data_IF_934149198167
#
_entry.id   IF_934149198167
#
_cell.length_a   1.000
_cell.length_b   1.000
_cell.length_c   1.000
_cell.angle_alpha   90.00
_cell.angle_beta   90.00
_cell.angle_gamma   90.00
#
_symmetry.space_group_name_H-M   'P 1'
#
loop_
_entity.id
_entity.type
_entity.pdbx_description
1 polymer ?
#
# COMPACT_ATOMS: atom_id res chain seq x y z
N UNK A 1 7.39 11.03 2.31
CA UNK A 1 7.28 10.42 1.66
C UNK A 1 8.83 9.78 1.06
N UNK A 2 8.82 8.85 0.37
CA UNK A 2 9.95 8.58 -0.42
C UNK A 2 10.05 9.01 -1.64
N UNK A 3 11.20 9.96 -1.58
CA UNK A 3 11.34 11.01 -2.60
C UNK A 3 10.99 10.06 -4.83
N UNK A 4 10.23 11.00 -4.98
CA UNK A 4 9.97 10.53 -6.24
C UNK A 4 11.23 10.12 -7.44
N UNK A 5 12.29 11.55 -7.18
CA UNK A 5 13.40 10.92 -8.00
C UNK A 5 14.36 10.11 -7.28
N UNK A 6 14.14 9.59 -6.15
CA UNK A 6 14.92 8.11 -5.60
C UNK A 6 13.95 7.35 -5.83
N UNK A 7 13.01 7.05 -5.86
CA UNK A 7 11.47 5.82 -7.09
C UNK A 7 12.63 5.22 -8.21
N UNK A 8 12.39 6.60 -9.32
CA UNK A 8 12.86 6.28 -10.68
C UNK A 8 14.13 6.34 -11.03
N UNK A 9 15.21 6.19 -10.03
CA UNK A 9 16.38 6.19 -10.12
C UNK A 9 16.91 4.78 -10.64
N UNK A 10 17.74 4.49 -11.61
CA UNK A 10 17.82 3.16 -11.83
C UNK A 10 19.66 2.63 -10.89
N UNK A 11 19.93 4.04 -10.41
CA UNK A 11 20.96 3.76 -9.50
C UNK A 11 20.39 3.64 -7.88
N UNK A 12 19.57 3.69 -7.77
CA UNK A 12 18.55 3.38 -6.06
C UNK A 12 17.55 3.10 -5.79
N UNK A 13 17.54 1.44 -5.66
CA UNK A 13 16.91 0.61 -5.53
C UNK A 13 15.67 0.53 -3.99
N UNK A 14 15.34 1.74 -3.87
CA UNK A 14 14.99 1.79 -2.38
C UNK A 14 13.37 0.74 -2.34
N UNK A 15 13.43 0.27 -3.18
CA UNK A 15 12.07 -0.92 -3.00
C UNK A 15 12.62 -2.02 -2.42
N UNK A 16 13.95 -2.12 -2.58
CA UNK A 16 14.67 -3.64 -2.26
C UNK A 16 15.88 -3.80 -1.07
N UNK A 17 16.47 -2.30 -0.85
CA UNK A 17 17.72 -1.82 -0.53
C UNK A 17 16.38 -1.97 1.51
N UNK A 18 15.66 -0.81 1.23
CA UNK A 18 15.15 -0.54 2.75
C UNK A 18 14.37 -1.58 2.84
N UNK A 19 14.48 -1.33 4.18
CA UNK A 19 13.74 -2.31 5.14
C UNK A 19 11.94 -2.69 4.82
N UNK A 20 11.87 -3.63 4.26
CA UNK A 20 10.73 -3.75 4.18
C UNK A 20 9.98 -4.91 4.79
N UNK A 21 8.38 -5.08 5.30
CA UNK A 21 7.93 -5.85 5.93
C UNK A 21 6.66 -6.14 5.43
N UNK A 22 5.96 -7.37 4.94
CA UNK A 22 4.91 -7.97 4.41
C UNK A 22 4.06 -8.62 5.06
N UNK A 23 2.70 -7.95 5.44
CA UNK A 23 1.77 -8.80 5.66
C UNK A 23 0.75 -9.42 4.73
N UNK A 24 0.46 -10.33 5.48
CA UNK A 24 -1.02 -10.65 4.14
C UNK A 24 -1.87 -10.87 5.06
N UNK A 25 -3.04 -10.04 4.83
CA UNK A 25 -4.73 -9.73 5.00
C UNK A 25 -5.53 -11.08 4.28
N UNK A 26 -5.89 -11.43 5.16
CA UNK A 26 -7.17 -12.42 4.52
C UNK A 26 -8.33 -11.59 4.58
N UNK A 27 -9.13 -10.98 3.52
CA UNK A 27 -10.27 -10.03 3.70
C UNK A 27 -11.76 -11.13 3.34
N UNK A 28 -12.52 -10.84 3.72
CA UNK A 28 -14.31 -11.27 3.23
C UNK A 28 -14.46 -11.23 1.52
N UNK A 29 -14.17 -9.85 1.60
CA UNK A 29 -14.30 -8.95 0.06
C UNK A 29 -13.49 -9.05 -1.32
N UNK A 30 -11.92 -9.07 -0.67
CA UNK A 30 -10.50 -9.10 -1.75
C UNK A 30 -9.83 -10.25 -2.01
N UNK A 31 -10.19 -11.11 -1.06
CA UNK A 31 -9.68 -12.62 -0.66
C UNK A 31 -8.51 -12.11 -0.01
N UNK A 32 -6.92 -12.60 -0.77
CA UNK A 32 -5.75 -12.74 0.16
C UNK A 32 -5.33 -10.97 -0.63
N UNK A 33 -4.62 -10.23 0.51
CA UNK A 33 -4.09 -8.83 0.11
C UNK A 33 -3.04 -8.29 0.95
N UNK A 34 -1.73 -8.39 -0.14
CA UNK A 34 -0.31 -8.28 0.21
C UNK A 34 -0.40 -6.88 0.89
N UNK A 35 -0.07 -6.68 1.88
CA UNK A 35 0.17 -5.27 2.56
C UNK A 35 1.93 -5.32 2.65
N UNK A 36 2.51 -4.79 1.55
CA UNK A 36 4.18 -4.19 2.28
C UNK A 36 4.18 -3.26 2.12
N UNK A 37 4.80 -3.10 3.73
CA UNK A 37 5.09 -1.83 3.94
C UNK A 37 6.72 -1.41 4.01
N UNK A 38 7.10 0.16 3.19
CA UNK A 38 8.33 0.33 3.07
C UNK A 38 8.52 1.38 3.67
N UNK A 39 9.71 1.52 4.49
CA UNK A 39 10.64 2.51 4.97
C UNK A 39 11.52 3.20 4.03
N UNK A 40 11.83 4.92 3.83
CA UNK A 40 12.69 5.45 2.96
C UNK A 40 13.59 5.19 4.04
N UNK A 41 14.96 5.41 3.45
CA UNK A 41 16.23 6.04 3.55
C UNK A 41 16.23 6.16 5.13
N UNK A 42 15.09 7.00 6.25
CA UNK A 42 15.30 7.50 7.11
C UNK A 42 14.37 7.03 8.25
N UNK A 43 13.71 6.17 7.78
CA UNK A 43 13.04 5.48 8.60
C UNK A 43 13.21 4.38 9.56
N UNK A 44 13.38 4.50 10.84
CA UNK A 44 13.81 4.16 12.11
C UNK A 44 13.58 2.77 12.48
N UNK A 45 11.88 2.02 12.06
CA UNK A 45 11.40 1.28 11.99
C UNK A 45 10.22 1.23 11.50
N UNK A 46 9.68 -0.28 10.99
CA UNK A 46 8.37 -0.47 10.34
C UNK A 46 7.80 -1.46 12.04
N UNK A 47 6.34 -0.72 12.57
CA UNK A 47 5.97 -1.97 13.54
C UNK A 47 4.41 -1.88 13.33
N UNK A 48 4.27 -3.25 13.53
CA UNK A 48 2.88 -4.02 13.47
C UNK A 48 2.50 -3.58 14.86
N UNK A 49 1.49 -3.57 14.79
CA UNK A 49 0.64 -3.68 16.00
C UNK A 49 -0.30 -4.73 16.34
N UNK A 50 -0.52 -5.24 15.14
CA UNK A 50 -1.45 -6.68 15.04
C UNK A 50 -0.86 -7.95 15.18
N UNK A 51 -1.20 -8.68 15.84
CA UNK A 51 -0.41 -10.25 15.41
C UNK A 51 -0.85 -11.58 14.35
N UNK A 52 -0.15 -12.37 14.30
CA UNK A 52 -0.89 -13.14 12.81
C UNK A 52 -1.96 -13.85 13.65
N UNK A 53 -2.76 -14.01 13.20
CA UNK A 53 -4.47 -14.29 13.36
C UNK A 53 -4.95 -13.62 13.85
N UNK A 54 -4.94 -12.14 14.24
CA UNK A 54 -5.63 -11.33 14.63
C UNK A 54 -7.01 -10.90 13.70
N UNK A 55 -8.01 -10.78 13.66
CA UNK A 55 -9.03 -10.08 13.67
C UNK A 55 -8.92 -8.71 13.37
N UNK A 56 -8.87 -8.03 12.27
CA UNK A 56 -9.29 -6.24 12.33
C UNK A 56 -10.30 -6.01 11.11
N UNK A 57 -10.78 -4.53 11.42
CA UNK A 57 -11.80 -3.79 10.87
C UNK A 57 -11.10 -2.94 9.77
N UNK A 58 -11.63 -2.78 8.70
CA UNK A 58 -11.43 -1.20 8.18
C UNK A 58 -11.51 -0.01 8.91
N UNK A 59 -10.15 0.92 8.91
CA UNK A 59 -10.04 1.78 10.05
C UNK A 59 -9.44 1.75 11.09
N UNK A 60 -9.17 0.23 11.80
CA UNK A 60 -8.24 -0.30 12.77
C UNK A 60 -6.56 0.49 12.40
N UNK A 61 -5.97 0.69 13.31
CA UNK A 61 -4.71 0.88 13.25
C UNK A 61 -4.28 -0.67 13.38
N UNK A 62 -3.14 -0.45 11.97
CA UNK A 62 -2.29 -2.28 11.62
C UNK A 62 -1.17 -2.07 12.08
N UNK A 63 -0.46 -0.27 12.29
CA UNK A 63 0.82 -0.61 12.29
C UNK A 63 1.06 0.89 12.32
N UNK A 64 2.83 1.70 12.65
CA UNK A 64 3.19 2.99 12.28
C UNK A 64 4.20 2.81 11.44
N UNK A 65 4.87 3.93 10.91
CA UNK A 65 6.28 4.01 10.92
C UNK A 65 6.91 4.92 11.77
N UNK A 66 7.74 4.64 12.35
CA UNK A 66 8.79 5.64 13.54
C UNK A 66 10.05 6.30 12.70
N UNK A 67 9.50 7.66 12.76
CA UNK A 67 10.56 9.00 11.75
C UNK A 67 10.42 8.39 10.42
N UNK A 68 11.06 9.19 9.61
CA UNK A 68 11.19 9.52 7.84
C UNK A 68 10.02 9.32 6.84
N UNK A 69 10.08 9.45 6.05
CA UNK A 69 9.20 8.84 4.42
C UNK A 69 8.91 7.90 4.66
N UNK A 70 7.67 7.27 4.32
CA UNK A 70 7.08 5.64 4.14
C UNK A 70 6.68 5.66 2.79
N UNK A 71 6.40 4.34 2.34
CA UNK A 71 5.68 3.72 1.37
C UNK A 71 4.87 2.91 1.87
N UNK A 72 3.69 2.45 1.15
CA UNK A 72 2.62 1.18 1.48
C UNK A 72 2.90 0.85 -0.08
N UNK A 73 3.04 -0.84 -0.33
CA UNK A 73 2.20 -1.24 -1.57
C UNK A 73 1.22 -2.28 -0.91
N UNK A 74 -0.27 -2.29 -1.41
CA UNK A 74 -1.25 -3.04 -1.41
C UNK A 74 -0.92 -3.98 -3.21
N UNK A 75 -1.21 -5.10 -2.92
CA UNK A 75 -1.20 -6.25 -3.57
C UNK A 75 -2.31 -6.98 -3.72
N UNK A 76 -3.37 -6.69 -4.26
CA UNK A 76 -4.63 -7.57 -5.12
C UNK A 76 -4.65 -8.86 -5.68
N UNK A 77 -5.07 -9.59 -5.62
CA UNK A 77 -5.56 -11.07 -6.62
C UNK A 77 -6.06 -10.35 -7.70
N UNK A 78 -5.70 -11.03 -9.17
CA UNK A 78 -6.15 -10.56 -10.16
C UNK A 78 -7.59 -10.88 -10.16
N UNK A 79 -8.49 -9.54 -10.97
CA UNK A 79 -9.47 -9.40 -10.69
C UNK A 79 -10.68 -9.09 -9.67
N UNK A 80 -10.33 -8.62 -8.45
CA UNK A 80 -10.81 -8.57 -7.28
C UNK A 80 -11.08 -7.27 -6.89
N UNK A 81 -10.42 -6.50 -7.64
CA UNK A 81 -10.27 -4.83 -7.43
C UNK A 81 -10.93 -3.88 -8.61
N UNK A 82 -11.55 -3.08 -8.44
CA UNK A 82 -11.85 -2.21 -9.82
C UNK A 82 -11.39 -0.88 -9.28
N UNK A 83 -10.15 -0.16 -9.12
CA UNK A 83 -9.83 1.10 -8.89
C UNK A 83 -10.14 1.83 -9.65
N UNK A 84 -10.62 3.11 -8.58
CA UNK A 84 -11.05 4.20 -9.41
C UNK A 84 -10.44 4.92 -10.12
N UNK A 85 -11.63 5.56 -11.35
CA UNK A 85 -10.51 5.96 -12.45
C UNK A 85 -9.90 7.18 -12.78
N UNK A 86 -9.97 8.11 -11.48
CA UNK A 86 -8.87 9.29 -11.62
C UNK A 86 -7.96 8.90 -11.26
N UNK A 87 -7.49 7.59 -10.15
CA UNK A 87 -6.25 6.87 -10.19
C UNK A 87 -5.83 6.19 -11.20
N UNK A 88 -6.50 5.64 -11.65
CA UNK A 88 -6.14 5.12 -13.06
C UNK A 88 -5.65 6.29 -13.99
N UNK A 89 -6.22 7.52 -14.35
CA UNK A 89 -6.12 8.17 -15.71
C UNK A 89 -4.90 8.96 -15.15
N UNK A 90 -4.64 9.57 -13.75
CA UNK A 90 -3.51 9.95 -13.33
C UNK A 90 -2.36 9.14 -13.39
N UNK A 91 -2.42 8.20 -13.11
CA UNK A 91 -1.34 7.07 -13.24
C UNK A 91 -0.72 6.95 -14.64
N UNK A 92 -1.81 6.88 -15.80
CA UNK A 92 -1.26 6.87 -16.92
C UNK A 92 -0.70 7.84 -17.62
N UNK A 93 -0.83 9.33 -16.92
CA UNK A 93 -0.12 10.37 -16.71
C UNK A 93 1.26 10.68 -16.02
N UNK A 94 1.99 10.09 -15.06
CA UNK A 94 2.16 10.36 -14.68
C UNK A 94 2.33 11.09 -13.06
N UNK A 95 0.96 11.51 -13.34
CA UNK A 95 1.04 12.44 -11.94
C UNK A 95 0.26 11.38 -10.54
N UNK A 96 1.29 12.15 -9.59
CA UNK A 96 0.60 12.42 -7.92
C UNK A 96 -0.86 12.26 -8.35
N UNK A 97 -1.29 11.12 -6.93
CA UNK A 97 -2.40 11.52 -6.56
C UNK A 97 -2.98 11.58 -5.15
N UNK A 98 -2.90 12.87 -4.55
CA UNK A 98 -2.80 13.39 -3.66
C UNK A 98 -4.60 12.24 -2.62
N UNK A 99 -4.71 11.45 -1.69
CA UNK A 99 -5.68 10.88 -1.46
C UNK A 99 -5.50 10.99 -0.04
N UNK A 100 -6.29 11.15 0.64
CA UNK A 100 -6.86 11.73 2.34
C UNK A 100 -7.66 11.03 3.03
N UNK A 101 -7.29 10.10 4.28
CA UNK A 101 -8.57 9.29 4.82
C UNK A 101 -10.15 9.64 4.93
N UNK A 102 -10.43 7.92 4.10
CA UNK A 102 -11.82 8.40 3.62
C UNK A 102 -11.77 8.15 1.93
N UNK A 103 -11.40 8.85 1.25
CA UNK A 103 -11.43 8.87 0.18
C UNK A 103 -11.49 7.43 -0.65
N UNK A 104 -12.31 6.77 -1.50
CA UNK A 104 -12.15 5.77 -2.29
C UNK A 104 -10.83 5.78 -2.81
N UNK A 105 -10.10 4.22 -3.29
CA UNK A 105 -9.17 3.88 -3.66
C UNK A 105 -9.57 2.92 -4.67
N UNK A 106 -10.90 2.17 -4.73
CA UNK A 106 -11.49 1.23 -5.39
C UNK A 106 -12.33 0.63 -4.20
N UNK A 107 -13.32 -0.35 -5.91
CA UNK A 107 -14.28 -1.00 -4.84
C UNK A 107 -14.15 -2.27 -5.38
N UNK A 108 -14.61 -3.43 -4.80
CA UNK A 108 -14.48 -4.72 -5.01
C UNK A 108 -14.99 -5.32 -6.69
N UNK A 109 -14.25 -6.21 -7.34
CA UNK A 109 -15.45 -6.32 -8.95
C UNK A 109 -16.01 -7.13 -8.22
N UNK A 110 -17.43 -6.78 -8.89
CA UNK A 110 -18.31 -7.58 -8.73
C UNK A 110 -18.58 -8.89 -10.05
N UNK A 111 -18.65 -9.68 -9.52
CA UNK A 111 -18.08 -11.00 -10.75
C UNK A 111 -20.09 -10.83 -11.28
N UNK A 112 -19.56 -10.22 -12.26
CA UNK A 112 -21.03 -9.98 -13.83
C UNK A 112 -21.01 -12.13 -14.16
N UNK A 113 -21.68 -12.14 -13.75
CA UNK A 113 -22.54 -13.33 -14.12
C UNK A 113 -22.71 -13.62 -15.35
#
# INVERSE_FOLDING_TARGET
MVNPIAVNSKYCNVFTENKRTVSIISTAQFGKVAFVAIGATMVGSITFVKEKGDYVQKGDEFGYFSFGGSTVVCVFEKDVIDIDSDLLTNSTKSLETLVQVGMSLGVMKQKRS
#
